data_IF_232582108587
#
_entry.id   IF_232582108587
#
_cell.length_a   1.000
_cell.length_b   1.000
_cell.length_c   1.000
_cell.angle_alpha   90.00
_cell.angle_beta   90.00
_cell.angle_gamma   90.00
#
_symmetry.space_group_name_H-M   'P 1'
#
loop_
_entity.id
_entity.type
_entity.pdbx_description
1 polymer ?
#
# COMPACT_ATOMS: atom_id res chain seq x y z
N UNK A 1 -9.89 -17.35 9.06
CA UNK A 1 -10.30 -16.16 9.09
C UNK A 1 -9.31 -14.97 8.86
N UNK A 2 -8.68 -14.03 8.11
CA UNK A 2 -7.52 -13.24 8.39
C UNK A 2 -8.18 -11.73 8.62
N UNK A 3 -8.08 -10.65 9.47
CA UNK A 3 -8.19 -9.76 9.25
C UNK A 3 -7.66 -8.65 8.24
N UNK A 4 -7.67 -8.12 7.18
CA UNK A 4 -6.66 -7.18 6.35
C UNK A 4 -7.03 -5.92 6.82
N UNK A 5 -5.83 -4.72 7.16
CA UNK A 5 -6.64 -3.55 7.19
C UNK A 5 -6.33 -2.72 5.58
N UNK A 6 -6.92 -2.63 4.99
CA UNK A 6 -6.73 -1.64 3.97
C UNK A 6 -6.18 -0.19 3.64
N UNK A 7 -5.71 -0.03 4.72
CA UNK A 7 -5.23 1.04 4.74
C UNK A 7 -3.78 1.56 5.77
N UNK A 8 -3.46 2.41 5.95
CA UNK A 8 -2.36 2.72 6.87
C UNK A 8 -2.73 3.87 7.21
N UNK A 9 -1.97 4.17 8.88
CA UNK A 9 -2.17 5.50 8.99
C UNK A 9 -0.82 6.15 10.05
N UNK A 10 -0.39 7.50 10.31
CA UNK A 10 0.73 7.88 11.29
C UNK A 10 0.48 7.19 12.52
N UNK A 11 1.33 7.01 12.69
CA UNK A 11 1.55 6.20 14.37
C UNK A 11 1.02 7.22 15.76
N UNK A 12 0.39 8.26 15.23
CA UNK A 12 -0.08 9.20 16.09
C UNK A 12 -1.34 9.30 15.65
N UNK A 13 -2.28 8.47 15.08
CA UNK A 13 -3.35 8.66 14.51
C UNK A 13 -4.17 7.11 14.57
N UNK A 14 -5.29 7.00 15.50
CA UNK A 14 -6.38 6.11 15.41
C UNK A 14 -7.30 6.04 14.77
N UNK A 15 -7.89 5.06 14.21
CA UNK A 15 -8.90 4.94 13.79
C UNK A 15 -10.11 3.97 14.33
N UNK A 16 -11.09 4.34 15.22
CA UNK A 16 -12.01 4.10 15.81
C UNK A 16 -13.05 3.19 15.56
N UNK A 17 -13.68 3.42 14.55
CA UNK A 17 -14.87 3.17 13.63
C UNK A 17 -14.59 2.05 12.13
N UNK A 18 -15.08 1.13 11.59
CA UNK A 18 -14.61 0.39 10.73
C UNK A 18 -15.49 -0.16 10.17
N UNK A 19 -16.04 -0.23 8.46
CA UNK A 19 -16.79 -0.81 7.57
C UNK A 19 -15.96 -2.01 7.56
N UNK A 20 -16.41 -3.39 7.31
CA UNK A 20 -15.82 -4.18 7.22
C UNK A 20 -16.43 -4.95 5.58
N UNK A 21 -15.94 -5.71 5.33
CA UNK A 21 -15.98 -6.62 4.01
C UNK A 21 -15.32 -8.39 4.11
N UNK A 22 -16.36 -9.14 3.85
CA UNK A 22 -15.44 -10.44 3.96
C UNK A 22 -15.56 -10.98 1.92
N UNK A 23 -14.34 -11.29 2.03
CA UNK A 23 -13.93 -12.01 0.54
C UNK A 23 -13.96 -13.15 1.08
N UNK A 24 -13.72 -13.97 -0.73
CA UNK A 24 -13.26 -15.48 -0.52
C UNK A 24 -13.07 -15.25 -1.78
N UNK A 25 -11.32 -16.20 -1.78
CA UNK A 25 -10.58 -16.05 -2.77
C UNK A 25 -10.30 -17.48 -3.35
N UNK A 26 -9.91 -17.49 -4.67
CA UNK A 26 -9.97 -18.84 -5.45
C UNK A 26 -9.41 -20.08 -4.85
N UNK A 27 -8.57 -19.29 -3.66
CA UNK A 27 -8.09 -20.82 -3.28
C UNK A 27 -9.44 -21.37 -1.55
N UNK A 28 -10.34 -20.59 -1.89
CA UNK A 28 -11.37 -21.37 -0.76
C UNK A 28 -11.29 -20.41 0.56
N UNK A 29 -10.02 -19.55 0.92
CA UNK A 29 -9.42 -19.30 1.82
C UNK A 29 -10.39 -17.61 2.05
N UNK A 30 -10.74 -17.61 3.30
CA UNK A 30 -11.63 -16.36 3.61
C UNK A 30 -10.88 -15.02 4.40
N UNK A 31 -10.80 -13.71 3.97
CA UNK A 31 -10.74 -12.42 4.75
C UNK A 31 -11.34 -11.72 5.24
N UNK A 32 -11.86 -10.98 5.84
CA UNK A 32 -12.49 -9.89 6.19
C UNK A 32 -11.48 -8.87 5.89
N UNK A 33 -11.73 -7.63 5.19
CA UNK A 33 -10.96 -6.53 4.93
C UNK A 33 -11.71 -5.41 5.64
N UNK A 34 -11.17 -4.65 6.39
CA UNK A 34 -11.34 -3.79 7.13
C UNK A 34 -10.92 -2.00 6.41
N UNK A 35 -12.56 -1.50 6.56
CA UNK A 35 -12.29 -0.06 5.81
C UNK A 35 -12.21 0.98 7.26
N UNK A 36 -11.42 1.86 7.43
CA UNK A 36 -11.79 2.83 8.61
C UNK A 36 -12.91 4.10 7.71
N UNK A 37 -14.18 3.99 8.77
CA UNK A 37 -15.20 5.05 8.61
C UNK A 37 -14.63 6.58 9.12
N UNK A 38 -14.36 7.22 8.48
CA UNK A 38 -14.03 8.63 8.58
C UNK A 38 -15.13 9.98 8.47
N UNK A 39 -15.53 10.61 9.67
CA UNK A 39 -16.28 11.78 9.65
C UNK A 39 -15.65 12.89 9.14
N UNK A 40 -16.16 14.00 9.11
CA UNK A 40 -15.54 15.30 8.18
C UNK A 40 -14.06 15.53 9.49
N UNK A 41 -14.28 15.61 10.74
CA UNK A 41 -13.38 16.01 11.87
C UNK A 41 -12.60 14.92 11.82
N UNK A 42 -12.27 13.59 11.37
CA UNK A 42 -11.28 12.91 11.54
C UNK A 42 -10.59 13.20 10.41
N UNK A 43 -11.04 13.07 9.33
CA UNK A 43 -10.50 13.74 7.97
C UNK A 43 -9.76 14.77 7.97
N UNK A 44 -10.21 15.83 8.50
CA UNK A 44 -9.28 16.83 8.80
C UNK A 44 -7.87 16.87 9.95
N UNK A 45 -8.65 16.24 11.29
CA UNK A 45 -7.03 15.63 12.16
C UNK A 45 -6.18 14.34 11.32
N UNK A 46 -6.37 13.75 10.30
CA UNK A 46 -5.80 12.80 9.63
C UNK A 46 -5.05 13.89 8.84
N UNK A 47 -5.23 14.96 8.22
CA UNK A 47 -4.58 15.51 7.08
C UNK A 47 -3.73 16.90 7.87
N UNK A 48 -3.99 17.07 9.22
CA UNK A 48 -3.61 17.69 9.86
C UNK A 48 -2.07 17.08 10.55
N UNK A 49 -2.44 15.73 10.82
CA UNK A 49 -1.35 14.65 11.41
C UNK A 49 -0.45 14.24 10.10
N UNK A 50 -0.78 14.34 8.95
CA UNK A 50 0.00 13.68 7.52
C UNK A 50 0.96 15.11 7.44
N UNK A 51 0.22 16.58 7.35
CA UNK A 51 1.02 17.70 7.19
C UNK A 51 1.96 17.85 8.33
N UNK A 52 1.77 17.36 9.63
CA UNK A 52 2.62 17.42 10.72
C UNK A 52 4.04 16.60 10.34
N UNK A 53 3.55 15.04 10.23
CA UNK A 53 4.47 14.37 10.42
C UNK A 53 5.75 14.78 8.44
N UNK A 54 4.78 15.34 7.21
CA UNK A 54 5.65 15.68 6.63
C UNK A 54 6.43 16.58 6.51
N UNK A 55 6.57 17.64 7.98
CA UNK A 55 7.31 18.53 8.19
C UNK A 55 8.56 18.31 9.15
N UNK A 56 8.07 17.28 9.83
CA UNK A 56 9.08 16.80 10.99
C UNK A 56 10.10 15.92 10.52
N UNK A 57 9.57 14.89 9.67
CA UNK A 57 10.18 13.39 9.17
C UNK A 57 10.50 13.77 8.08
N UNK A 58 9.49 13.61 7.07
CA UNK A 58 9.88 13.36 5.48
C UNK A 58 10.63 14.42 5.18
N UNK A 59 10.98 16.14 5.63
CA UNK A 59 11.57 16.77 5.08
C UNK A 59 13.36 17.16 5.54
N UNK A 60 13.33 15.80 6.49
CA UNK A 60 14.61 15.13 6.80
C UNK A 60 15.28 14.70 6.14
N UNK A 61 14.83 14.03 4.94
CA UNK A 61 15.24 13.04 3.70
C UNK A 61 15.89 13.89 2.79
N UNK A 62 16.95 13.18 1.63
CA UNK A 62 16.93 14.14 0.30
C UNK A 62 16.04 13.12 -0.47
N UNK A 63 15.95 14.01 -1.24
CA UNK A 63 14.88 13.21 -2.98
C UNK A 63 15.77 11.77 -3.19
N UNK A 64 17.39 11.29 -2.94
CA UNK A 64 17.29 9.97 -3.08
C UNK A 64 17.65 9.44 -2.18
N UNK A 65 17.72 9.79 -0.84
CA UNK A 65 17.28 9.08 0.57
C UNK A 65 15.77 8.59 0.27
N UNK A 66 14.67 9.16 -0.29
CA UNK A 66 13.02 8.69 -0.32
C UNK A 66 12.99 8.37 -1.34
N UNK A 67 14.08 8.30 -2.46
CA UNK A 67 14.08 7.04 -3.73
C UNK A 67 14.97 5.69 -3.35
N UNK A 68 15.32 5.76 -2.49
CA UNK A 68 16.18 4.57 -1.65
C UNK A 68 15.10 3.91 -0.70
N UNK A 69 14.30 4.60 -0.22
CA UNK A 69 13.03 3.62 0.84
C UNK A 69 12.16 3.18 -0.32
N UNK A 70 11.90 3.68 -0.90
CA UNK A 70 10.63 3.34 -2.45
C UNK A 70 11.29 1.93 -2.84
N UNK A 71 13.06 2.16 -3.50
CA UNK A 71 13.22 1.17 -4.16
C UNK A 71 13.54 -0.23 -3.49
N UNK A 72 13.42 -0.49 -2.54
CA UNK A 72 13.41 -1.33 -1.05
C UNK A 72 12.25 -1.87 -1.37
N UNK A 73 11.36 -0.81 -0.67
CA UNK A 73 9.91 -1.46 -0.78
C UNK A 73 9.62 -2.67 -2.56
N UNK A 74 9.95 -1.48 -3.41
CA UNK A 74 9.81 -2.34 -4.62
C UNK A 74 10.58 -3.71 -4.65
N UNK A 75 11.33 -3.48 -4.07
CA UNK A 75 12.51 -4.80 -4.25
C UNK A 75 12.03 -5.97 -3.40
N UNK A 76 11.17 -5.87 -2.48
CA UNK A 76 10.34 -6.59 -1.41
C UNK A 76 9.32 -6.90 -2.22
N UNK A 77 8.49 -5.95 -3.09
CA UNK A 77 7.10 -6.15 -3.81
C UNK A 77 7.13 -7.34 -4.94
N UNK A 78 8.73 -7.30 -5.73
CA UNK A 78 9.34 -8.45 -6.65
C UNK A 78 9.37 -9.34 -6.63
N UNK A 79 9.76 -9.56 -5.07
CA UNK A 79 9.96 -10.95 -4.64
C UNK A 79 8.73 -12.12 -4.14
N UNK A 80 8.54 -12.84 -4.78
CA UNK A 80 7.40 -14.24 -4.98
C UNK A 80 7.32 -14.53 -3.75
N UNK A 81 7.89 -14.64 -2.30
CA UNK A 81 7.87 -15.22 -1.49
C UNK A 81 7.12 -13.58 -0.28
N UNK A 82 7.75 -12.49 -0.54
CA UNK A 82 7.54 -11.75 0.15
C UNK A 82 5.91 -11.71 0.59
N UNK A 83 5.35 -11.86 1.97
CA UNK A 83 3.99 -12.03 2.36
C UNK A 83 3.01 -11.03 2.02
N UNK A 84 2.87 -10.21 2.00
CA UNK A 84 2.34 -8.98 1.30
C UNK A 84 1.76 -8.80 0.19
N UNK A 85 3.12 -9.62 -0.82
CA UNK A 85 2.91 -9.86 -2.25
C UNK A 85 1.79 -10.44 -2.33
N UNK A 86 1.81 -12.11 -1.84
CA UNK A 86 1.67 -13.22 -1.66
C UNK A 86 -0.32 -13.31 -1.13
N UNK A 87 -0.14 -11.91 -0.49
CA UNK A 87 -1.51 -11.51 0.02
C UNK A 87 -2.15 -10.98 -1.03
N UNK A 88 -1.49 -10.25 -1.72
CA UNK A 88 -2.40 -8.83 -2.98
C UNK A 88 -3.18 -9.99 -3.87
N UNK A 89 -1.79 -10.61 -4.26
CA UNK A 89 -2.06 -12.08 -5.67
C UNK A 89 -3.22 -13.06 -4.96
N UNK A 90 -3.61 -12.58 -4.00
CA UNK A 90 -4.58 -14.07 -3.61
C UNK A 90 -6.24 -13.33 -3.47
N UNK A 91 -6.12 -11.73 -3.39
CA UNK A 91 -6.87 -10.90 -2.73
C UNK A 91 -7.41 -10.20 -3.74
N UNK A 92 -6.62 -9.46 -4.49
CA UNK A 92 -7.04 -8.73 -5.86
C UNK A 92 -7.99 -9.31 -6.94
N UNK A 93 -7.84 -10.36 -7.12
CA UNK A 93 -8.59 -11.35 -8.11
C UNK A 93 -9.94 -11.16 -7.26
N UNK A 94 -10.30 -11.73 -6.18
CA UNK A 94 -11.25 -11.72 -5.41
C UNK A 94 -12.31 -10.72 -5.06
N UNK A 95 -11.57 -9.49 -4.79
CA UNK A 95 -11.94 -8.17 -5.20
C UNK A 95 -12.51 -7.64 -6.17
N UNK A 96 -11.61 -7.52 -7.29
CA UNK A 96 -11.86 -7.06 -8.52
C UNK A 96 -12.49 -7.83 -9.43
N UNK A 97 -12.82 -9.39 -9.49
CA UNK A 97 -13.10 -10.33 -10.46
C UNK A 97 -12.04 -10.63 -11.52
N UNK A 98 -10.74 -9.88 -11.63
CA UNK A 98 -9.32 -9.97 -12.33
C UNK A 98 -9.33 -11.55 -12.42
N UNK A 99 -8.65 -11.78 -13.15
CA UNK A 99 -7.79 -13.42 -13.49
C UNK A 99 -6.67 -12.94 -12.99
N UNK A 100 -6.20 -14.52 -12.02
CA UNK A 100 -5.37 -14.32 -10.88
C UNK A 100 -3.97 -14.77 -11.58
N UNK A 101 -3.80 -15.40 -12.96
CA UNK A 101 -2.61 -14.95 -13.67
C UNK A 101 -2.10 -13.35 -14.41
N UNK A 102 -2.88 -12.77 -14.86
CA UNK A 102 -3.34 -11.27 -14.87
C UNK A 102 -2.76 -10.51 -13.92
N UNK A 103 -3.11 -10.58 -12.71
CA UNK A 103 -3.28 -9.81 -11.85
C UNK A 103 -1.54 -9.97 -11.18
N UNK A 104 -1.02 -11.24 -10.91
CA UNK A 104 0.60 -11.72 -10.44
C UNK A 104 1.42 -10.73 -11.50
N UNK A 105 1.03 -10.71 -13.17
CA UNK A 105 2.00 -10.49 -14.47
C UNK A 105 1.77 -9.20 -14.03
N UNK A 106 0.75 -8.71 -14.04
CA UNK A 106 0.84 -6.76 -13.94
C UNK A 106 1.63 -6.46 -12.36
N UNK A 107 0.82 -6.87 -11.33
CA UNK A 107 1.98 -6.58 -10.34
C UNK A 107 3.19 -6.37 -10.49
N UNK A 108 4.18 -7.53 -11.10
CA UNK A 108 5.83 -7.41 -11.20
C UNK A 108 5.99 -6.32 -12.43
N UNK A 109 4.80 -6.46 -13.21
CA UNK A 109 5.45 -5.27 -14.33
C UNK A 109 5.11 -3.71 -13.72
N UNK A 110 4.23 -3.64 -13.11
CA UNK A 110 3.81 -2.34 -12.19
C UNK A 110 4.71 -2.15 -11.62
N UNK A 111 5.26 -2.53 -10.29
CA UNK A 111 6.63 -2.23 -9.29
C UNK A 111 7.75 -2.16 -10.43
N UNK A 112 7.89 -2.51 -11.85
CA UNK A 112 9.15 -2.64 -11.99
C UNK A 112 9.39 -0.73 -12.56
N UNK A 113 8.60 -0.19 -12.39
CA UNK A 113 8.10 1.22 -12.91
C UNK A 113 8.68 2.09 -11.79
N UNK A 114 8.64 1.52 -10.55
CA UNK A 114 9.34 2.49 -9.54
C UNK A 114 10.54 1.64 -9.09
N UNK A 115 11.52 1.33 -9.65
CA UNK A 115 13.02 0.97 -9.63
C UNK A 115 13.58 2.46 -9.31
N UNK A 116 14.59 2.43 -8.66
CA UNK A 116 15.47 3.23 -8.59
C UNK A 116 15.88 3.89 -9.66
N UNK A 117 16.31 3.12 -10.73
CA UNK A 117 16.80 4.35 -11.83
C UNK A 117 15.50 4.35 -12.54
N UNK A 118 14.14 4.31 -12.50
CA UNK A 118 13.21 4.90 -12.84
C UNK A 118 12.60 6.19 -12.29
N UNK A 119 12.62 5.96 -11.28
CA UNK A 119 12.48 6.81 -10.58
C UNK A 119 13.45 8.04 -10.29
N UNK A 120 14.81 7.97 -10.66
CA UNK A 120 16.39 8.76 -10.65
C UNK A 120 15.76 9.38 -12.20
N UNK A 121 15.02 9.20 -13.45
CA UNK A 121 14.99 9.73 -14.41
C UNK A 121 13.47 10.65 -14.30
N UNK A 122 12.78 10.89 -13.53
CA UNK A 122 11.22 11.44 -13.43
C UNK A 122 12.08 12.47 -12.28
N UNK A 123 13.15 12.31 -11.65
CA UNK A 123 13.38 13.61 -10.90
C UNK A 123 14.67 14.25 -11.75
N UNK A 124 15.63 14.04 -12.16
CA UNK A 124 16.65 14.67 -13.12
C UNK A 124 16.06 15.53 -14.63
N UNK A 125 14.68 14.83 -14.93
CA UNK A 125 14.03 15.57 -15.86
C UNK A 125 13.07 16.84 -15.57
N UNK A 126 13.64 17.41 -14.69
CA UNK A 126 12.76 18.27 -13.97
C UNK A 126 13.83 18.88 -13.48
#
# INVERSE_FOLDING_TARGET
>A
MSDVDIFHAPRDFEFHDFDTRNVTASDGGTATLRFPRLDADAVHALAASVRRHRAEKLARYSTDGIVDVIARAVELWTDPEYPERRLAERLIPAVTGYDASMVRIELKRYMRMFRRRELLRFVDDE
#
